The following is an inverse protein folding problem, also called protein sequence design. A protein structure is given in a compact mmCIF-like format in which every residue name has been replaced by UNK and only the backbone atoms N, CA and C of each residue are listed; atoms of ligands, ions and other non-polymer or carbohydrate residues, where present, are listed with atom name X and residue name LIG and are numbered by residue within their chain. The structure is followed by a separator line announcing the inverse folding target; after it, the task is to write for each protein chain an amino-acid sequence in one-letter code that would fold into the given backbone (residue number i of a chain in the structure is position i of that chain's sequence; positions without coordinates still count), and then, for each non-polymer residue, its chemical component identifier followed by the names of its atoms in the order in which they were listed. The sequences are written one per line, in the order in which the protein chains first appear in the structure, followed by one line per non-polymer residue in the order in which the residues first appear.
data_IF_538582962629
#
_entry.id   IF_538582962629
#
_cell.length_a   1.000
_cell.length_b   1.000
_cell.length_c   1.000
_cell.angle_alpha   90.00
_cell.angle_beta   90.00
_cell.angle_gamma   90.00
#
_symmetry.space_group_name_H-M   'P 1'
#
loop_
_entity.id
_entity.type
_entity.pdbx_description
1 polymer ?
#
# COMPACT_ATOMS: atom_id res chain seq x y z
N UNK A 1 -8.91 27.06 -27.38
CA UNK A 1 -10.05 26.58 -27.15
C UNK A 1 -10.08 26.16 -25.68
N UNK A 2 -11.11 26.47 -24.95
CA UNK A 2 -11.43 26.04 -23.80
C UNK A 2 -12.32 24.91 -23.45
N UNK A 3 -11.35 23.80 -23.21
CA UNK A 3 -13.17 23.25 -22.76
C UNK A 3 -13.71 23.40 -21.12
N UNK A 4 -14.37 23.93 -21.23
CA UNK A 4 -15.24 23.53 -20.03
C UNK A 4 -15.37 22.05 -19.52
N UNK A 5 -14.82 22.09 -18.29
CA UNK A 5 -15.34 20.95 -17.37
C UNK A 5 -16.15 21.33 -16.64
N UNK A 6 -17.60 21.00 -16.61
CA UNK A 6 -18.50 21.33 -15.34
C UNK A 6 -18.89 20.24 -14.99
N UNK A 7 -17.99 20.62 -13.87
CA UNK A 7 -18.10 19.33 -12.78
C UNK A 7 -19.54 19.30 -12.12
N UNK A 8 -20.38 18.42 -11.92
CA UNK A 8 -21.39 18.05 -11.13
C UNK A 8 -21.17 18.41 -9.61
N UNK A 9 -21.68 19.54 -9.03
CA UNK A 9 -22.19 19.94 -7.82
C UNK A 9 -23.02 19.08 -7.17
N UNK A 10 -22.49 17.88 -6.59
CA UNK A 10 -23.39 17.31 -5.32
C UNK A 10 -22.54 16.15 -4.69
N UNK A 11 -22.15 16.58 -3.67
CA UNK A 11 -21.41 15.73 -2.60
C UNK A 11 -19.97 16.69 -2.17
N UNK A 12 -20.19 16.63 -1.32
CA UNK A 12 -19.34 17.23 -0.18
C UNK A 12 -17.52 17.14 -0.64
N UNK A 13 -16.53 16.99 -1.53
CA UNK A 13 -15.15 16.55 -1.77
C UNK A 13 -14.53 17.07 -0.65
N UNK A 14 -14.53 16.22 0.73
CA UNK A 14 -13.24 16.25 2.09
C UNK A 14 -12.15 16.32 1.19
N UNK A 15 -11.25 17.15 1.48
CA UNK A 15 -9.98 17.44 1.40
C UNK A 15 -9.35 16.63 2.70
N UNK A 16 -8.30 15.91 2.28
CA UNK A 16 -7.66 14.91 3.70
C UNK A 16 -6.17 15.55 3.70
N UNK A 17 -5.41 16.27 4.50
CA UNK A 17 -4.41 16.13 4.00
C UNK A 17 -3.60 14.83 4.46
N UNK A 18 -2.33 15.10 3.58
CA UNK A 18 -1.41 13.81 4.02
C UNK A 18 -0.13 14.14 4.14
N UNK A 19 0.77 14.02 5.16
CA UNK A 19 1.77 14.75 5.44
C UNK A 19 2.76 12.89 5.19
N UNK A 20 4.24 13.65 4.08
CA UNK A 20 5.31 12.33 3.98
C UNK A 20 6.78 13.33 4.32
N UNK A 21 7.02 12.33 5.31
CA UNK A 21 8.61 12.82 5.43
C UNK A 21 9.05 11.73 4.64
N UNK A 22 10.30 12.67 3.60
CA UNK A 22 10.76 12.17 2.71
C UNK A 22 12.45 12.04 2.80
N UNK A 23 13.48 10.88 2.64
CA UNK A 23 14.89 11.38 2.39
C UNK A 23 14.92 10.32 1.22
N UNK A 24 16.26 11.22 0.71
CA UNK A 24 16.95 10.65 -0.76
C UNK A 24 18.71 11.03 0.03
N UNK A 25 19.46 9.79 0.23
CA UNK A 25 20.63 9.89 0.03
C UNK A 25 20.97 9.59 -1.15
N UNK A 26 22.41 10.39 -1.86
CA UNK A 26 23.14 10.19 -3.27
C UNK A 26 24.51 10.45 -3.02
N UNK A 27 25.04 9.58 -4.09
CA UNK A 27 26.76 9.85 -3.87
C UNK A 27 27.08 11.10 -5.00
N UNK A 28 28.44 10.86 -4.96
CA UNK A 28 29.03 12.17 -5.56
C UNK A 28 28.76 12.37 -7.77
N UNK A 29 28.49 11.30 -7.37
CA UNK A 29 27.38 10.93 -9.13
C UNK A 29 26.09 10.94 -8.98
N UNK A 30 25.63 11.74 -8.29
CA UNK A 30 24.06 12.18 -7.96
C UNK A 30 23.15 10.74 -8.07
N UNK A 31 23.50 9.41 -8.34
CA UNK A 31 23.27 8.15 -7.86
C UNK A 31 22.26 7.90 -6.52
N UNK A 32 21.14 7.62 -6.88
CA UNK A 32 20.73 7.18 -5.06
C UNK A 32 21.35 6.00 -4.52
N UNK A 33 21.17 5.98 -3.71
CA UNK A 33 21.94 5.34 -2.34
C UNK A 33 21.19 4.52 -1.67
N UNK A 34 19.63 5.63 -1.14
CA UNK A 34 19.31 5.31 0.05
C UNK A 34 17.50 5.98 -0.12
N UNK A 35 16.51 6.12 0.14
CA UNK A 35 15.30 6.77 0.52
C UNK A 35 14.70 5.94 1.46
N UNK A 36 13.81 7.01 1.90
CA UNK A 36 12.77 6.66 2.57
C UNK A 36 11.61 7.53 2.46
N UNK A 37 10.16 6.84 2.93
CA UNK A 37 8.79 7.57 3.02
C UNK A 37 8.12 7.41 4.48
N UNK A 38 8.04 8.10 5.15
CA UNK A 38 7.59 7.68 6.65
C UNK A 38 6.14 8.90 6.40
N UNK A 39 5.06 7.71 6.22
CA UNK A 39 3.76 8.82 6.41
C UNK A 39 3.50 8.75 7.75
N UNK A 40 3.35 10.46 7.97
CA UNK A 40 2.81 10.82 9.06
C UNK A 40 1.68 10.79 9.76
N UNK A 41 1.45 10.14 11.53
CA UNK A 41 0.17 9.91 11.80
C UNK A 41 -0.79 8.50 10.73
N UNK A 42 -0.49 8.19 10.16
CA UNK A 42 -1.12 7.11 8.90
C UNK A 42 -1.93 6.43 10.16
N UNK A 43 -2.11 5.86 11.21
CA UNK A 43 -3.09 5.44 11.54
C UNK A 43 -4.20 6.57 11.83
N UNK A 44 -3.44 7.67 12.50
CA UNK A 44 -5.39 8.73 12.65
C UNK A 44 -5.57 8.99 10.86
N UNK A 45 -4.66 8.90 9.99
CA UNK A 45 -5.18 8.85 8.86
C UNK A 45 -5.96 8.16 8.35
N UNK A 46 -5.65 7.07 8.66
CA UNK A 46 -6.61 5.59 7.97
C UNK A 46 -8.03 5.58 9.04
N UNK A 47 -8.37 5.60 10.12
CA UNK A 47 -9.10 5.92 10.83
C UNK A 47 -10.19 7.19 10.30
N UNK A 48 -9.48 8.04 9.93
CA UNK A 48 -10.09 9.10 9.16
C UNK A 48 -10.50 8.59 7.66
N UNK A 49 -9.88 7.99 7.23
CA UNK A 49 -10.58 7.52 6.12
C UNK A 49 -11.11 6.46 5.81
N UNK A 50 -11.21 5.25 7.06
CA UNK A 50 -12.59 4.36 7.10
C UNK A 50 -13.65 5.00 7.31
N UNK A 51 -13.52 6.34 8.46
CA UNK A 51 -15.07 6.51 8.93
C UNK A 51 -15.72 7.50 7.82
N UNK A 52 -14.90 7.74 7.13
CA UNK A 52 -14.99 8.71 5.93
C UNK A 52 -16.37 7.97 5.33
N UNK A 53 -15.22 7.09 4.64
CA UNK A 53 -15.86 5.51 3.41
C UNK A 53 -16.85 5.62 4.43
N UNK A 54 -17.23 4.66 5.53
CA UNK A 54 -18.12 4.66 6.38
C UNK A 54 -19.69 5.42 5.98
N UNK A 55 -19.57 6.76 6.57
CA UNK A 55 -20.44 7.98 6.24
C UNK A 55 -20.86 7.95 4.43
N UNK A 56 -19.75 7.75 3.63
CA UNK A 56 -20.35 7.61 1.95
C UNK A 56 -20.50 6.77 1.51
N UNK A 57 -20.51 5.72 2.23
CA UNK A 57 -21.30 3.78 1.55
C UNK A 57 -22.23 3.97 2.49
N UNK A 58 -22.80 4.32 3.69
CA UNK A 58 -24.20 4.33 4.64
C UNK A 58 -24.11 2.98 5.27
N UNK A 59 -22.39 2.46 5.26
CA UNK A 59 -22.22 1.70 6.26
C UNK A 59 -22.28 1.46 7.95
N UNK A 60 -23.56 0.71 8.67
CA UNK A 60 -24.07 0.99 9.67
C UNK A 60 -22.71 0.65 11.08
N UNK A 61 -21.51 0.04 10.44
CA UNK A 61 -20.78 -0.11 11.34
C UNK A 61 -19.12 -0.08 10.80
N UNK A 62 -18.12 -0.12 11.79
CA UNK A 62 -16.51 0.15 11.18
C UNK A 62 -16.26 -1.04 10.37
N UNK A 63 -16.30 -2.47 10.81
CA UNK A 63 -16.37 -3.31 10.03
C UNK A 63 -16.81 -3.50 8.91
N UNK A 64 -18.00 -3.39 8.09
CA UNK A 64 -18.55 -3.63 7.04
C UNK A 64 -17.88 -2.34 5.87
N UNK A 65 -17.68 -1.14 7.00
CA UNK A 65 -16.91 -0.09 5.51
C UNK A 65 -15.79 -0.84 5.16
N UNK A 66 -15.00 -1.64 6.47
CA UNK A 66 -13.53 -1.89 6.51
C UNK A 66 -13.74 -3.43 4.88
N UNK A 67 -14.72 -4.17 4.89
CA UNK A 67 -15.33 -5.37 4.30
C UNK A 67 -15.35 -4.66 2.77
N UNK A 68 -16.04 -3.42 3.09
CA UNK A 68 -16.61 -3.17 1.26
C UNK A 68 -15.06 -1.98 0.94
N UNK A 69 -14.14 -1.41 1.82
CA UNK A 69 -12.64 -0.73 1.08
C UNK A 69 -11.97 -2.29 0.90
N UNK A 70 -12.11 -3.71 1.71
CA UNK A 70 -11.09 -4.60 1.33
C UNK A 70 -11.52 -5.12 -0.07
N UNK A 71 -12.92 -5.13 -0.21
CA UNK A 71 -13.39 -5.55 -1.84
C UNK A 71 -12.84 -4.87 -2.85
N UNK A 72 -13.31 -2.94 -2.66
CA UNK A 72 -12.68 -2.70 -3.47
C UNK A 72 -10.59 -2.67 -3.84
N UNK A 73 -9.71 -2.48 -2.64
CA UNK A 73 -8.16 -2.74 -2.74
C UNK A 73 -8.16 -3.85 -3.58
N UNK A 74 -8.57 -4.90 -3.12
CA UNK A 74 -8.44 -6.81 -3.63
C UNK A 74 -9.29 -6.59 -5.03
N UNK A 75 -9.86 -6.03 -5.42
CA UNK A 75 -10.45 -5.32 -7.71
C UNK A 75 -9.07 -4.57 -7.83
N UNK A 76 -8.48 -3.59 -7.10
CA UNK A 76 -7.33 -3.07 -7.88
C UNK A 76 -6.52 -3.87 -7.78
N UNK A 77 -5.85 -4.56 -6.71
CA UNK A 77 -4.85 -6.02 -7.21
C UNK A 77 -5.18 -6.43 -8.18
N UNK A 78 -6.45 -7.10 -8.16
CA UNK A 78 -6.65 -7.91 -9.26
C UNK A 78 -6.36 -7.54 -10.55
N UNK A 79 -7.03 -6.04 -10.65
CA UNK A 79 -6.70 -5.61 -12.26
C UNK A 79 -5.55 -5.42 -12.61
N UNK A 80 -4.56 -4.91 -11.70
CA UNK A 80 -3.32 -4.84 -11.54
C UNK A 80 -2.64 -5.76 -11.75
N UNK A 81 -2.47 -6.87 -11.81
CA UNK A 81 -2.41 -8.32 -11.30
C UNK A 81 -2.60 -8.55 -12.89
N UNK A 82 -4.17 -8.75 -13.01
CA UNK A 82 -4.57 -9.45 -14.59
C UNK A 82 -4.10 -8.59 -16.13
N UNK A 83 -3.19 -7.39 -15.73
CA UNK A 83 -2.86 -6.46 -16.46
C UNK A 83 -1.41 -6.52 -16.97
N UNK A 84 -0.68 -6.56 -15.44
CA UNK A 84 1.09 -6.64 -15.60
C UNK A 84 1.63 -8.31 -15.26
N UNK A 85 0.99 -8.88 -14.67
CA UNK A 85 1.26 -10.01 -13.93
C UNK A 85 1.35 -11.46 -14.23
N UNK A 86 2.17 -11.70 -16.02
CA UNK A 86 1.83 -12.50 -16.84
C UNK A 86 2.80 -13.65 -16.97
N UNK A 87 3.00 -14.73 -17.28
CA UNK A 87 3.92 -15.68 -17.61
C UNK A 87 4.43 -15.57 -16.22
N UNK A 88 5.82 -16.11 -16.01
CA UNK A 88 6.24 -15.99 -14.40
C UNK A 88 6.01 -15.09 -13.90
N UNK A 89 5.89 -14.10 -13.96
CA UNK A 89 5.05 -13.26 -13.15
C UNK A 89 3.22 -13.36 -12.50
N UNK A 90 2.36 -14.35 -13.36
CA UNK A 90 1.34 -14.64 -12.88
C UNK A 90 1.21 -15.33 -11.09
N UNK A 91 0.44 -14.52 -10.38
CA UNK A 91 0.57 -14.86 -9.14
C UNK A 91 -0.68 -16.30 -8.88
N UNK A 92 -1.89 -15.48 -9.58
CA UNK A 92 -3.28 -16.27 -9.40
C UNK A 92 -3.76 -16.76 -10.85
N UNK A 93 -3.91 -17.88 -10.76
CA UNK A 93 -4.86 -18.25 -12.18
C UNK A 93 -5.73 -17.97 -12.51
N UNK A 94 -6.72 -16.96 -11.87
CA UNK A 94 -7.92 -15.73 -12.20
C UNK A 94 -7.87 -14.97 -11.42
N UNK A 95 -8.59 -14.31 -11.83
CA UNK A 95 -9.68 -12.94 -11.35
C UNK A 95 -10.35 -13.34 -9.84
N UNK A 96 -11.06 -14.61 -10.11
CA UNK A 96 -11.71 -14.83 -9.06
C UNK A 96 -11.08 -15.64 -7.45
N UNK A 97 -10.00 -16.33 -8.26
CA UNK A 97 -8.39 -16.98 -7.18
C UNK A 97 -7.82 -15.79 -6.43
N UNK A 98 -7.92 -14.62 -7.61
CA UNK A 98 -6.88 -13.45 -6.49
C UNK A 98 -8.06 -13.09 -5.89
N UNK A 99 -9.46 -12.39 -5.93
CA UNK A 99 -10.48 -12.40 -5.20
C UNK A 99 -10.42 -12.87 -4.07
N UNK A 100 -10.77 -13.85 -4.18
CA UNK A 100 -11.40 -15.28 -3.00
C UNK A 100 -9.87 -15.18 -1.77
N UNK A 101 -8.40 -15.35 -2.63
CA UNK A 101 -8.32 -15.12 -1.70
C UNK A 101 -7.25 -13.63 -1.13
N UNK A 102 -7.86 -12.76 -1.67
CA UNK A 102 -7.51 -11.24 -0.82
C UNK A 102 -8.67 -10.70 -0.10
N UNK A 103 -9.98 -11.17 -0.11
CA UNK A 103 -10.98 -10.89 0.47
C UNK A 103 -11.28 -11.96 1.41
N UNK A 104 -10.14 -13.05 1.34
CA UNK A 104 -11.10 -14.98 2.18
C UNK A 104 -9.89 -14.97 3.39
N UNK A 105 -8.85 -15.31 2.54
CA UNK A 105 -7.47 -15.70 3.31
C UNK A 105 -6.53 -15.00 4.18
N UNK A 106 -6.64 -13.93 3.95
CA UNK A 106 -5.72 -12.46 4.38
C UNK A 106 -6.72 -11.30 5.19
N UNK A 107 -5.48 -10.92 6.49
CA UNK A 107 -6.15 -10.04 7.05
C UNK A 107 -6.25 -8.37 6.28
N UNK A 108 -7.02 -7.62 6.44
CA UNK A 108 -7.26 -6.26 6.01
C UNK A 108 -5.77 -5.70 6.39
N UNK A 109 -5.20 -5.49 7.64
CA UNK A 109 -3.76 -5.07 8.07
C UNK A 109 -4.59 -3.99 8.53
N UNK A 110 -3.95 -3.62 9.91
CA UNK A 110 -3.72 -2.80 10.91
C UNK A 110 -3.04 -1.48 10.37
N UNK A 111 -2.80 -0.44 10.79
CA UNK A 111 -1.71 0.76 10.19
C UNK A 111 -0.15 1.04 10.53
N UNK A 112 -0.29 -0.48 11.24
CA UNK A 112 1.75 -0.58 11.10
C UNK A 112 2.16 -1.99 10.31
N UNK A 113 0.87 -2.44 9.94
CA UNK A 113 1.18 -3.73 8.62
C UNK A 113 1.32 -3.67 7.48
N UNK A 114 1.90 -2.78 7.16
CA UNK A 114 2.09 -2.61 5.74
C UNK A 114 3.31 -3.26 4.96
N UNK A 115 3.69 -4.01 5.85
CA UNK A 115 5.25 -5.22 5.78
C UNK A 115 4.70 -6.11 6.17
N UNK A 116 3.47 -6.50 6.24
CA UNK A 116 3.07 -8.02 6.76
C UNK A 116 1.85 -8.77 6.11
N UNK A 117 1.39 -10.15 5.80
CA UNK A 117 0.70 -10.36 5.34
C UNK A 117 -0.57 -10.13 5.57
N UNK A 118 -0.78 -8.88 4.85
CA UNK A 118 -1.98 -8.55 4.73
C UNK A 118 -2.09 -7.55 3.13
N UNK A 119 -3.56 -7.71 3.57
CA UNK A 119 -4.51 -6.93 1.65
C UNK A 119 -4.15 -5.13 1.73
N UNK A 120 -3.45 -4.66 2.71
CA UNK A 120 -3.36 -3.32 3.07
C UNK A 120 -1.53 -3.51 2.64
N UNK A 121 -0.18 -4.02 3.17
CA UNK A 121 0.75 -4.64 2.56
C UNK A 121 0.77 -4.75 0.76
N UNK A 122 0.21 -5.44 0.65
CA UNK A 122 -0.38 -5.47 -1.47
C UNK A 122 -1.02 -4.42 -2.14
N UNK A 123 -1.39 -3.45 -1.17
CA UNK A 123 -1.97 -2.46 -1.73
C UNK A 123 -1.41 -1.33 -1.90
N UNK A 124 -0.38 -1.36 -1.18
CA UNK A 124 0.96 -0.60 -1.83
C UNK A 124 2.21 -1.07 -2.84
N UNK A 125 2.03 -2.61 -2.50
CA UNK A 125 3.27 -3.29 -4.03
C UNK A 125 2.21 -2.99 -4.97
N UNK A 126 0.84 -3.24 -5.23
CA UNK A 126 0.35 -2.99 -6.76
C UNK A 126 0.45 -1.35 -7.53
N UNK A 127 0.49 -0.44 -6.53
CA UNK A 127 1.04 1.23 -7.38
C UNK A 127 2.08 0.66 -8.02
N UNK A 128 3.48 -0.31 -7.46
CA UNK A 128 5.05 0.05 -7.92
C UNK A 128 4.64 -0.86 -8.97
N UNK A 129 3.92 -2.31 -9.32
CA UNK A 129 3.82 -3.38 -10.07
C UNK A 129 3.71 -2.70 -11.90
N UNK A 130 3.64 -2.04 -12.04
CA UNK A 130 3.37 -1.55 -13.50
C UNK A 130 5.16 -0.30 -13.79
N UNK A 131 5.59 -0.59 -12.70
CA UNK A 131 6.95 0.10 -13.25
C UNK A 131 8.29 -1.47 -13.43
N UNK A 132 8.23 -1.63 -12.41
CA UNK A 132 8.90 -3.00 -11.98
C UNK A 132 7.69 -4.61 -11.31
N UNK A 133 6.97 -4.92 -12.67
CA UNK A 133 6.32 -6.17 -12.31
C UNK A 133 7.21 -7.38 -12.04
N UNK A 134 8.17 -7.59 -12.40
CA UNK A 134 9.51 -8.67 -11.90
C UNK A 134 9.55 -8.65 -10.46
N UNK A 135 9.77 -7.78 -9.44
CA UNK A 135 9.91 -7.75 -8.13
C UNK A 135 8.44 -8.21 -7.77
N UNK A 136 7.39 -6.55 -8.31
CA UNK A 136 6.62 -6.75 -7.69
C UNK A 136 5.32 -7.53 -7.72
N UNK A 137 4.92 -8.11 -8.38
CA UNK A 137 4.09 -9.20 -8.51
C UNK A 137 4.03 -10.37 -7.80
N UNK A 138 5.34 -10.92 -7.35
CA UNK A 138 5.29 -11.82 -6.35
C UNK A 138 5.26 -10.86 -4.68
N UNK A 139 5.42 -9.89 -4.87
CA UNK A 139 4.48 -9.14 -3.58
C UNK A 139 3.06 -8.78 -3.34
N UNK A 140 2.12 -8.93 -4.40
CA UNK A 140 0.84 -9.07 -4.89
C UNK A 140 0.26 -10.18 -4.37
N UNK A 141 0.89 -11.10 -4.28
CA UNK A 141 0.33 -12.87 -4.81
C UNK A 141 0.45 -13.11 -3.35
N UNK A 142 -0.29 -14.95 -3.49
CA UNK A 142 -0.26 -15.25 -2.34
C UNK A 142 0.80 -15.32 -1.55
N UNK A 143 1.93 -15.75 -1.69
CA UNK A 143 3.17 -16.13 -1.32
C UNK A 143 3.88 -14.71 -0.26
N UNK A 144 3.24 -13.89 -1.15
CA UNK A 144 3.95 -12.26 -0.51
C UNK A 144 5.07 -11.80 -0.76
N UNK A 145 5.91 -12.66 -1.61
CA UNK A 145 7.05 -12.36 -2.70
C UNK A 145 8.20 -12.10 -1.00
N UNK A 146 8.37 -12.20 -0.05
CA UNK A 146 9.26 -11.96 1.03
C UNK A 146 8.89 -10.71 1.47
N UNK A 147 8.04 -9.77 1.28
CA UNK A 147 7.85 -8.71 0.87
C UNK A 147 6.72 -8.25 2.17
N UNK A 148 5.19 -9.06 1.48
CA UNK A 148 3.69 -8.96 2.44
C UNK A 148 3.95 -10.76 3.19
N UNK A 149 4.47 -10.70 4.28
CA UNK A 149 4.70 -12.17 4.75
C UNK A 149 4.59 -11.72 6.41
N UNK A 150 4.42 -13.02 6.85
CA UNK A 150 4.43 -12.73 8.65
C UNK A 150 5.43 -13.23 9.20
N UNK A 151 7.07 -12.93 9.16
CA UNK A 151 8.17 -13.20 9.14
C UNK A 151 9.16 -12.38 10.09
N UNK A 152 8.39 -11.60 10.84
CA UNK A 152 9.37 -10.61 11.61
C UNK A 152 8.62 -10.13 13.05
N UNK A 153 9.80 -10.30 13.89
CA UNK A 153 9.23 -10.02 15.37
C UNK A 153 9.46 -8.40 15.56
N UNK A 154 9.62 -7.72 16.72
CA UNK A 154 9.58 -6.80 17.46
C UNK A 154 11.27 -6.69 17.77
N UNK A 155 11.34 -7.98 18.36
CA UNK A 155 12.96 -7.69 19.03
C UNK A 155 14.01 -7.84 17.90
N UNK A 156 13.32 -8.53 17.12
CA UNK A 156 14.62 -8.54 15.63
C UNK A 156 14.49 -6.78 14.65
N UNK A 157 13.28 -6.57 14.58
CA UNK A 157 13.18 -5.36 14.08
C UNK A 157 13.82 -3.90 14.47
N UNK A 158 13.18 -3.86 15.85
CA UNK A 158 13.74 -2.97 16.14
C UNK A 158 15.46 -2.14 16.64
N UNK A 159 16.48 -3.28 16.81
CA UNK A 159 17.35 -2.98 16.62
C UNK A 159 17.89 -2.58 15.08
N UNK A 160 17.04 -3.30 14.02
CA UNK A 160 17.81 -3.26 12.79
C UNK A 160 18.41 -1.82 12.21
N UNK A 161 19.47 -1.16 11.39
CA UNK A 161 20.06 -0.25 11.31
C UNK A 161 19.44 -0.04 9.82
N UNK A 162 18.00 0.15 9.47
CA UNK A 162 17.65 0.09 8.44
C UNK A 162 18.46 1.26 6.99
N UNK A 163 18.88 2.37 7.75
CA UNK A 163 19.11 3.62 7.21
C UNK A 163 20.75 4.27 7.66
N UNK A 164 21.39 3.36 6.83
CA UNK A 164 22.75 3.11 7.15
C UNK A 164 23.22 4.53 6.61
N UNK A 165 22.49 5.03 5.43
CA UNK A 165 22.95 6.37 4.76
C UNK A 165 22.20 7.76 5.02
N UNK A 166 21.21 7.59 6.12
CA UNK A 166 19.91 8.87 6.36
C UNK A 166 21.02 9.96 6.61
N UNK A 167 20.32 11.45 5.93
CA UNK A 167 21.05 12.07 6.23
C UNK A 167 21.23 13.14 7.60
N UNK A 168 20.60 12.05 8.47
CA UNK A 168 19.82 12.61 9.87
C UNK A 168 20.42 12.23 10.81
N UNK A 169 21.68 10.27 10.33
CA UNK A 169 22.21 9.82 11.19
C UNK A 169 23.45 10.34 10.96
N UNK A 170 23.65 11.15 10.29
CA UNK A 170 25.38 11.47 10.77
C UNK A 170 25.81 11.50 11.98
N UNK A 171 25.86 10.73 13.01
CA UNK A 171 26.94 9.80 13.61
C UNK A 171 27.57 9.18 13.48
N UNK A 172 28.80 9.75 12.96
CA UNK A 172 30.16 8.80 12.56
C UNK A 172 30.04 7.67 14.01
N UNK A 173 30.49 6.25 13.38
CA UNK A 173 31.11 6.32 14.61
C UNK A 173 32.55 6.94 15.02
#
# INVERSE_FOLDING_TARGET
MPVLSTRPKTGSSRIIPVTIDTFIARNDRREILQYDATFRWFGFLLDTLVATAAKKLGAPSRVEAITTLAHTLATGICQVHDKYCTGAGKQYGDNAECMNFLTGSIRYGQDYELGRNTLLCRSVHQQMVQYRPEVHCPHIGPAGGGMCVDDQTYEENAPEKYFPNAPIVSGTP
#
